data_IF_648803076264
#
_entry.id   IF_648803076264
#
_cell.length_a   1.000
_cell.length_b   1.000
_cell.length_c   1.000
_cell.angle_alpha   90.00
_cell.angle_beta   90.00
_cell.angle_gamma   90.00
#
_symmetry.space_group_name_H-M   'P 1'
#
loop_
_entity.id
_entity.type
_entity.pdbx_description
1 polymer ?
#
# COMPACT_ATOMS: atom_id res chain seq x y z
N UNK A 1 -21.17 -14.31 -7.02
CA UNK A 1 -19.96 -14.66 -8.33
C UNK A 1 -19.17 -14.71 -7.18
N UNK A 2 -18.06 -15.85 -6.68
CA UNK A 2 -17.17 -15.64 -6.32
C UNK A 2 -16.28 -14.25 -6.16
N UNK A 3 -15.70 -14.02 -5.12
CA UNK A 3 -14.48 -12.69 -5.28
C UNK A 3 -13.48 -12.82 -5.71
N UNK A 4 -13.27 -13.16 -6.98
CA UNK A 4 -11.89 -13.28 -7.61
C UNK A 4 -11.22 -12.43 -7.63
N UNK A 5 -9.50 -12.41 -7.43
CA UNK A 5 -8.85 -11.19 -7.59
C UNK A 5 -7.67 -11.75 -8.11
N UNK A 6 -7.11 -10.77 -9.05
CA UNK A 6 -5.89 -9.99 -9.92
C UNK A 6 -4.64 -10.55 -8.84
N UNK A 7 -4.53 -10.37 -7.80
CA UNK A 7 -3.52 -10.78 -6.51
C UNK A 7 -3.08 -11.89 -6.82
N UNK A 8 -4.35 -13.12 -6.81
CA UNK A 8 -4.29 -14.35 -6.98
C UNK A 8 -3.88 -15.13 -8.27
N UNK A 9 -3.87 -14.32 -9.45
CA UNK A 9 -3.61 -15.24 -10.75
C UNK A 9 -2.61 -15.81 -10.97
N UNK A 10 -3.07 -17.01 -11.77
CA UNK A 10 -2.67 -18.06 -11.87
C UNK A 10 -2.35 -18.34 -13.55
N UNK A 11 -0.76 -18.86 -14.04
CA UNK A 11 -1.05 -19.89 -15.03
C UNK A 11 -0.80 -20.92 -14.96
N UNK A 12 -1.57 -21.66 -15.78
CA UNK A 12 -1.58 -23.25 -15.66
C UNK A 12 -1.28 -23.84 -17.14
N UNK A 13 0.30 -24.41 -16.98
CA UNK A 13 0.31 -24.80 -18.73
C UNK A 13 -0.34 -26.68 -18.18
N UNK A 14 -0.94 -27.16 -19.25
CA UNK A 14 -1.97 -28.23 -18.88
C UNK A 14 -1.58 -28.99 -20.33
N UNK A 15 -1.26 -30.28 -20.41
CA UNK A 15 -0.77 -31.18 -22.27
C UNK A 15 -2.52 -32.34 -21.76
N UNK A 16 -2.64 -32.13 -22.71
CA UNK A 16 -3.58 -33.22 -23.22
C UNK A 16 -3.94 -33.49 -24.95
N UNK A 17 -4.63 -34.51 -24.93
CA UNK A 17 -5.00 -35.05 -26.35
C UNK A 17 -5.62 -34.85 -26.87
N UNK A 18 -5.41 -34.35 -28.14
CA UNK A 18 -6.96 -33.71 -28.98
C UNK A 18 -7.86 -33.71 -29.13
N UNK A 19 -8.38 -35.77 -29.50
CA UNK A 19 -9.24 -36.62 -29.11
C UNK A 19 -10.07 -35.74 -28.26
N UNK A 20 -9.61 -35.71 -27.09
CA UNK A 20 -10.22 -35.31 -25.84
C UNK A 20 -10.87 -34.34 -25.38
N UNK A 21 -10.74 -33.08 -26.43
CA UNK A 21 -11.11 -31.92 -26.33
C UNK A 21 -10.32 -31.25 -25.15
N UNK A 22 -9.15 -31.04 -24.75
CA UNK A 22 -8.38 -31.00 -23.07
C UNK A 22 -8.92 -29.07 -22.93
N UNK A 23 -9.60 -28.35 -23.87
CA UNK A 23 -9.72 -27.10 -24.08
C UNK A 23 -11.01 -26.87 -22.98
N UNK A 24 -11.89 -27.80 -23.56
CA UNK A 24 -13.13 -27.94 -22.99
C UNK A 24 -13.33 -28.30 -21.13
N UNK A 25 -12.47 -29.39 -21.48
CA UNK A 25 -12.63 -30.06 -19.83
C UNK A 25 -11.69 -29.09 -18.97
N UNK A 26 -10.26 -28.12 -19.39
CA UNK A 26 -9.80 -27.17 -18.64
C UNK A 26 -10.82 -26.11 -18.14
N UNK A 27 -11.95 -25.97 -19.09
CA UNK A 27 -12.75 -24.44 -18.98
C UNK A 27 -13.25 -25.14 -18.05
N UNK A 28 -14.06 -26.16 -18.18
CA UNK A 28 -15.37 -26.98 -17.73
C UNK A 28 -15.01 -27.02 -15.71
N UNK A 29 -13.66 -27.51 -15.88
CA UNK A 29 -13.13 -27.74 -14.31
C UNK A 29 -12.63 -26.28 -13.57
N UNK A 30 -12.34 -25.37 -14.76
CA UNK A 30 -12.13 -24.11 -13.88
C UNK A 30 -13.38 -23.43 -13.16
N UNK A 31 -14.07 -23.25 -14.09
CA UNK A 31 -15.71 -22.58 -14.03
C UNK A 31 -16.34 -23.33 -12.89
N UNK A 32 -16.01 -24.67 -12.36
CA UNK A 32 -16.35 -25.19 -11.25
C UNK A 32 -16.10 -25.08 -10.20
N UNK A 33 -14.89 -25.23 -10.34
CA UNK A 33 -14.20 -24.13 -9.01
C UNK A 33 -14.37 -22.63 -8.83
N UNK A 34 -15.05 -22.39 -10.08
CA UNK A 34 -15.76 -20.71 -9.36
C UNK A 34 -14.50 -20.14 -9.55
N UNK A 35 -13.57 -20.12 -10.40
CA UNK A 35 -12.59 -19.27 -10.74
C UNK A 35 -12.14 -18.85 -12.32
N UNK A 36 -11.96 -17.46 -12.55
CA UNK A 36 -12.05 -16.70 -13.75
C UNK A 36 -11.65 -16.71 -14.66
N UNK A 37 -11.35 -17.16 -15.49
CA UNK A 37 -10.23 -17.61 -16.78
C UNK A 37 -10.30 -16.36 -17.56
N UNK A 38 -9.41 -15.66 -17.57
CA UNK A 38 -8.43 -14.21 -18.16
C UNK A 38 -8.00 -14.71 -19.54
N UNK A 39 -7.29 -15.87 -19.77
CA UNK A 39 -6.62 -16.13 -20.99
C UNK A 39 -6.57 -17.15 -21.45
N UNK A 40 -6.44 -17.67 -22.48
CA UNK A 40 -6.42 -19.09 -22.47
C UNK A 40 -5.30 -19.27 -23.99
N UNK A 41 -4.69 -20.30 -24.29
CA UNK A 41 -3.48 -19.80 -25.25
C UNK A 41 -2.81 -21.22 -25.49
N UNK A 42 -3.04 -21.78 -26.86
CA UNK A 42 -2.73 -23.08 -27.41
C UNK A 42 -1.19 -22.94 -27.64
N UNK A 43 -0.31 -23.48 -26.79
CA UNK A 43 1.15 -22.79 -26.88
C UNK A 43 1.80 -23.67 -27.93
N UNK A 44 1.38 -25.21 -27.67
CA UNK A 44 1.50 -25.83 -28.86
C UNK A 44 0.79 -27.05 -29.39
N UNK A 45 0.43 -27.42 -30.43
CA UNK A 45 -0.63 -28.27 -31.38
C UNK A 45 0.34 -29.37 -32.05
N UNK A 46 0.13 -30.06 -31.24
CA UNK A 46 0.59 -31.32 -32.23
C UNK A 46 -0.31 -32.48 -32.66
N UNK A 47 -0.24 -33.55 -33.42
CA UNK A 47 -1.52 -34.14 -33.93
C UNK A 47 -1.84 -35.23 -32.35
N UNK A 48 -0.82 -35.87 -31.83
CA UNK A 48 -1.19 -36.96 -30.45
C UNK A 48 -0.94 -35.85 -29.49
N UNK A 49 -0.60 -34.44 -29.53
CA UNK A 49 -0.43 -33.83 -28.18
C UNK A 49 -0.69 -32.27 -28.36
N UNK A 50 -1.60 -31.55 -27.46
CA UNK A 50 -2.02 -30.18 -27.38
C UNK A 50 -1.20 -29.49 -25.40
N UNK A 51 -0.64 -28.62 -26.19
CA UNK A 51 0.29 -27.69 -24.89
C UNK A 51 -0.86 -26.90 -24.74
N UNK A 52 -1.55 -26.37 -23.71
CA UNK A 52 -2.60 -25.59 -23.58
C UNK A 52 -1.82 -24.61 -22.30
N UNK A 53 -1.79 -23.23 -22.32
CA UNK A 53 -1.66 -22.15 -21.32
C UNK A 53 -3.26 -21.66 -20.91
N UNK A 54 -3.36 -22.02 -19.60
CA UNK A 54 -5.19 -21.22 -19.40
C UNK A 54 -4.10 -20.38 -18.22
N UNK A 55 -4.48 -18.94 -17.72
CA UNK A 55 -4.98 -18.12 -16.93
C UNK A 55 -5.94 -17.78 -16.20
N UNK A 56 -6.19 -18.44 -15.12
CA UNK A 56 -7.40 -17.45 -14.28
C UNK A 56 -6.94 -17.17 -12.96
N UNK A 57 -8.42 -16.31 -12.60
CA UNK A 57 -8.03 -15.35 -11.27
C UNK A 57 -8.64 -16.43 -10.26
N UNK A 58 -7.52 -16.73 -8.91
CA UNK A 58 -8.57 -17.34 -7.76
C UNK A 58 -8.91 -16.46 -6.55
N UNK A 59 -9.69 -16.76 -5.32
CA UNK A 59 -10.07 -16.04 -4.82
C UNK A 59 -9.30 -15.90 -3.46
N UNK A 60 -8.41 -16.69 -3.13
CA UNK A 60 -6.73 -16.78 -2.56
C UNK A 60 -6.00 -18.02 -2.54
N UNK A 61 -4.91 -18.31 -1.97
CA UNK A 61 -3.96 -19.42 -2.08
C UNK A 61 -4.15 -20.57 -2.40
N UNK A 62 -5.80 -20.75 -1.74
CA UNK A 62 -5.98 -22.32 -1.42
C UNK A 62 -6.83 -22.47 -2.38
N UNK A 63 -7.81 -21.69 -2.96
CA UNK A 63 -8.55 -21.87 -4.15
C UNK A 63 -7.57 -22.06 -5.18
N UNK A 64 -6.50 -21.32 -5.23
CA UNK A 64 -5.50 -21.39 -6.58
C UNK A 64 -4.57 -22.75 -6.49
N UNK A 65 -4.88 -23.28 -5.16
CA UNK A 65 -3.92 -24.87 -5.29
C UNK A 65 -5.26 -25.82 -5.55
N UNK A 66 -6.48 -25.45 -5.53
CA UNK A 66 -8.03 -26.74 -4.83
C UNK A 66 -8.44 -26.52 -6.98
N UNK A 67 -8.25 -25.44 -7.27
CA UNK A 67 -7.83 -25.17 -8.75
C UNK A 67 -7.00 -26.41 -9.70
N UNK A 68 -5.29 -25.89 -9.01
CA UNK A 68 -4.50 -27.28 -9.56
C UNK A 68 -4.49 -27.84 -9.27
N UNK A 69 -4.92 -28.38 -8.25
CA UNK A 69 -5.13 -29.94 -8.29
C UNK A 69 -6.68 -30.73 -8.30
N UNK A 70 -7.58 -29.54 -9.13
CA UNK A 70 -8.83 -30.35 -9.66
C UNK A 70 -8.06 -30.73 -11.28
N UNK A 71 -7.55 -30.28 -11.60
CA UNK A 71 -6.75 -29.97 -13.55
C UNK A 71 -6.08 -31.18 -13.27
N UNK A 72 -5.26 -31.05 -11.87
CA UNK A 72 -4.17 -33.04 -11.98
C UNK A 72 -5.22 -33.88 -11.96
N UNK A 73 -6.15 -34.00 -11.29
CA UNK A 73 -7.50 -35.39 -11.38
C UNK A 73 -7.73 -35.52 -12.35
N UNK A 74 -7.54 -34.57 -13.37
CA UNK A 74 -8.52 -35.18 -14.47
C UNK A 74 -7.26 -35.99 -15.42
N UNK A 75 -8.58 -37.56 -15.86
CA UNK A 75 -7.63 -38.42 -16.26
C UNK A 75 -7.33 -37.88 -17.90
N UNK A 76 -7.22 -36.97 -18.25
CA UNK A 76 -7.24 -36.80 -19.57
C UNK A 76 -6.26 -35.48 -19.84
N UNK A 77 -6.02 -34.84 -18.63
CA UNK A 77 -5.19 -33.89 -18.34
C UNK A 77 -3.98 -34.43 -17.72
N UNK A 78 -2.81 -33.65 -18.40
CA UNK A 78 -1.44 -33.13 -17.25
C UNK A 78 -1.23 -31.86 -16.90
N UNK A 79 -0.95 -31.71 -15.94
CA UNK A 79 -0.53 -30.04 -15.01
C UNK A 79 0.96 -30.55 -15.60
N UNK A 80 1.85 -29.43 -16.08
CA UNK A 80 3.57 -29.75 -16.51
C UNK A 80 3.69 -28.77 -15.45
N UNK A 81 2.92 -27.37 -15.43
CA UNK A 81 3.48 -26.22 -14.66
C UNK A 81 2.42 -25.20 -14.22
N UNK A 82 2.66 -24.75 -12.67
CA UNK A 82 2.16 -23.61 -12.67
C UNK A 82 2.60 -22.38 -12.08
N UNK A 83 2.69 -21.29 -12.58
CA UNK A 83 2.82 -19.98 -12.45
C UNK A 83 2.23 -19.17 -11.91
N UNK A 84 2.19 -18.63 -10.64
CA UNK A 84 1.99 -17.22 -9.80
C UNK A 84 2.25 -16.31 -10.30
N UNK A 85 1.54 -15.13 -10.75
CA UNK A 85 1.46 -14.56 -12.04
C UNK A 85 2.12 -13.19 -10.90
N UNK A 86 1.48 -13.23 -9.95
CA UNK A 86 2.02 -11.88 -8.44
C UNK A 86 3.57 -12.47 -8.57
N UNK A 87 4.28 -13.39 -8.07
CA UNK A 87 5.46 -13.79 -7.98
C UNK A 87 6.58 -13.58 -8.95
N UNK A 88 5.89 -14.28 -10.41
CA UNK A 88 6.63 -13.97 -11.31
C UNK A 88 6.83 -12.08 -11.83
N UNK A 89 5.41 -11.56 -11.47
CA UNK A 89 5.96 -9.52 -11.63
C UNK A 89 7.21 -9.28 -10.96
N UNK A 90 7.86 -10.13 -9.70
CA UNK A 90 8.54 -9.36 -8.96
C UNK A 90 10.16 -10.44 -8.70
N UNK A 91 10.05 -11.18 -9.91
CA UNK A 91 11.16 -11.42 -10.04
C UNK A 91 12.00 -10.24 -10.90
N UNK A 92 13.32 -10.70 -9.66
CA UNK A 92 14.66 -9.83 -10.15
C UNK A 92 13.75 -8.04 -9.78
N UNK A 93 13.02 -7.70 -8.94
CA UNK A 93 12.26 -6.26 -8.71
C UNK A 93 11.49 -5.83 -9.84
N UNK A 94 10.76 -4.55 -9.27
CA UNK A 94 10.16 -3.80 -9.84
C UNK A 94 10.83 -2.29 -10.22
N UNK A 95 12.12 -2.13 -10.14
CA UNK A 95 12.84 -1.12 -10.29
C UNK A 95 14.06 -0.98 -11.08
N UNK A 96 14.57 -0.03 -11.95
CA UNK A 96 15.79 0.16 -12.56
C UNK A 96 16.22 1.64 -12.31
N UNK A 97 17.42 1.24 -12.75
CA UNK A 97 18.37 2.68 -12.78
C UNK A 97 18.34 2.81 -13.96
N UNK A 98 18.04 3.88 -14.53
CA UNK A 98 18.28 4.00 -15.98
C UNK A 98 19.73 5.60 -16.17
N UNK A 99 20.38 5.80 -16.93
CA UNK A 99 20.76 7.25 -17.37
C UNK A 99 20.27 7.82 -18.23
N UNK A 100 19.82 9.09 -17.71
CA UNK A 100 19.19 10.58 -18.48
C UNK A 100 20.36 10.93 -19.60
N UNK A 101 21.82 10.31 -19.47
CA UNK A 101 22.18 11.34 -20.23
C UNK A 101 23.35 10.00 -21.55
N UNK A 102 23.11 10.23 -22.61
CA UNK A 102 23.90 9.44 -23.41
C UNK A 102 25.34 9.17 -22.77
N UNK A 103 25.95 8.41 -22.72
CA UNK A 103 27.50 8.28 -22.57
C UNK A 103 28.00 7.15 -23.44
N UNK A 104 27.52 7.64 -24.80
CA UNK A 104 28.39 6.92 -26.57
C UNK A 104 29.33 7.34 -26.47
N UNK A 105 30.11 8.65 -26.62
CA UNK A 105 31.28 9.06 -26.40
C UNK A 105 32.55 9.52 -25.65
N UNK A 106 34.01 9.71 -25.83
CA UNK A 106 34.50 10.15 -24.55
C UNK A 106 34.16 11.94 -24.32
N UNK A 107 33.66 12.39 -25.15
CA UNK A 107 33.09 13.93 -25.24
C UNK A 107 32.12 13.67 -24.07
N UNK A 108 30.72 12.35 -24.56
CA UNK A 108 30.45 12.48 -23.51
C UNK A 108 30.34 11.95 -22.07
N UNK A 109 31.28 11.17 -21.85
CA UNK A 109 32.13 10.88 -20.66
C UNK A 109 32.52 12.26 -20.25
N UNK A 110 33.89 12.97 -20.79
CA UNK A 110 34.06 14.07 -19.88
C UNK A 110 33.50 15.24 -19.31
N UNK A 111 32.16 15.56 -20.25
CA UNK A 111 30.93 16.38 -19.61
C UNK A 111 30.23 15.29 -17.97
N UNK A 112 30.06 14.14 -18.79
CA UNK A 112 29.20 13.84 -17.32
C UNK A 112 30.05 13.47 -15.87
N UNK A 113 31.08 12.65 -16.36
CA UNK A 113 32.22 12.56 -15.38
C UNK A 113 33.30 13.71 -15.15
N UNK A 114 34.43 12.59 -15.80
CA UNK A 114 36.06 13.23 -15.11
C UNK A 114 36.56 13.97 -16.93
N UNK A 115 36.83 15.29 -16.54
CA UNK A 115 36.92 16.25 -15.66
C UNK A 115 35.74 17.13 -15.51
N UNK A 116 34.90 17.24 -16.64
CA UNK A 116 33.68 18.16 -16.56
C UNK A 116 32.63 17.96 -15.06
N UNK A 117 32.08 16.97 -14.06
CA UNK A 117 31.99 17.44 -12.82
C UNK A 117 32.52 17.64 -12.46
N UNK A 118 34.32 18.14 -11.96
CA UNK A 118 34.46 18.94 -10.64
C UNK A 118 33.88 20.28 -10.95
N UNK A 119 33.30 20.93 -11.98
CA UNK A 119 32.79 22.50 -12.27
C UNK A 119 32.12 22.10 -11.63
N UNK A 120 31.15 21.00 -11.53
CA UNK A 120 29.18 21.25 -10.84
C UNK A 120 29.64 20.96 -9.28
N UNK A 121 30.68 20.22 -8.84
CA UNK A 121 30.82 19.88 -7.50
C UNK A 121 31.48 21.56 -6.78
N UNK A 122 31.79 22.13 -7.48
CA UNK A 122 32.65 23.66 -7.21
C UNK A 122 31.74 24.12 -6.80
N UNK A 123 30.78 24.31 -8.30
CA UNK A 123 29.18 25.03 -7.69
C UNK A 123 28.25 24.71 -6.51
N UNK A 124 28.13 23.41 -6.41
CA UNK A 124 27.24 23.45 -5.09
C UNK A 124 28.19 23.58 -3.56
N UNK A 125 29.97 23.46 -4.03
CA UNK A 125 30.41 23.75 -2.65
C UNK A 125 30.31 25.15 -2.11
N UNK A 126 30.14 26.34 -3.39
CA UNK A 126 29.77 27.30 -2.98
C UNK A 126 28.68 28.06 -2.93
N UNK A 127 27.83 27.12 -3.76
CA UNK A 127 26.11 27.46 -2.93
C UNK A 127 25.49 25.86 -3.13
N UNK A 128 25.59 26.07 -1.52
CA UNK A 128 24.51 24.29 -1.72
C UNK A 128 23.41 23.95 -1.99
N UNK A 129 22.36 25.38 -2.67
CA UNK A 129 20.99 25.04 -2.94
C UNK A 129 21.05 24.81 -4.49
N UNK A 130 21.94 24.74 -4.81
CA UNK A 130 22.78 24.16 -6.48
C UNK A 130 22.48 23.11 -6.57
N UNK A 131 22.68 22.14 -5.31
CA UNK A 131 22.52 20.53 -5.61
C UNK A 131 20.94 20.07 -5.97
N UNK A 132 20.01 21.06 -5.45
CA UNK A 132 18.31 20.80 -6.21
C UNK A 132 18.14 20.67 -7.71
N UNK A 133 19.20 21.92 -8.53
CA UNK A 133 19.10 22.07 -9.59
C UNK A 133 19.85 20.93 -10.19
N UNK A 134 20.80 21.03 -9.80
CA UNK A 134 22.28 20.22 -10.35
C UNK A 134 22.54 18.92 -10.47
N UNK A 135 21.88 18.25 -9.49
CA UNK A 135 21.11 17.17 -9.07
C UNK A 135 20.16 15.88 -9.14
N UNK A 136 19.90 15.02 -9.13
CA UNK A 136 18.55 14.06 -8.26
C UNK A 136 18.21 14.40 -7.69
N UNK A 137 18.48 15.34 -6.42
CA UNK A 137 17.86 15.50 -5.29
C UNK A 137 16.73 16.55 -5.86
N UNK A 138 16.86 16.92 -6.87
CA UNK A 138 15.55 18.15 -7.74
C UNK A 138 13.98 16.89 -7.31
N UNK A 139 14.54 15.89 -7.60
CA UNK A 139 13.31 14.86 -8.09
C UNK A 139 13.31 13.50 -7.24
N UNK A 140 14.01 13.15 -6.13
CA UNK A 140 14.00 12.34 -5.98
C UNK A 140 13.66 11.95 -4.42
N UNK A 141 12.79 10.42 -4.07
CA UNK A 141 12.36 10.46 -2.63
C UNK A 141 12.62 9.26 -1.88
N UNK A 142 13.09 9.40 -1.13
CA UNK A 142 13.04 8.34 0.35
C UNK A 142 12.19 7.63 0.62
N UNK A 143 11.91 6.13 0.55
CA UNK A 143 11.06 5.28 0.75
C UNK A 143 11.32 4.41 2.12
N UNK A 144 11.26 5.29 3.62
CA UNK A 144 11.66 4.90 4.70
C UNK A 144 11.23 3.79 5.14
N UNK A 145 11.39 2.45 5.66
CA UNK A 145 10.53 1.55 6.85
C UNK A 145 11.95 0.31 7.16
N UNK A 146 11.23 0.94 8.61
CA UNK A 146 11.75 -0.53 9.18
C UNK A 146 11.06 -1.46 9.19
N UNK A 147 9.66 -1.86 8.63
CA UNK A 147 9.23 -2.87 8.27
C UNK A 147 8.24 -3.84 9.59
N UNK A 148 8.18 -2.94 10.10
CA UNK A 148 7.27 -3.06 12.04
C UNK A 148 6.15 -2.97 11.75
N UNK A 149 5.34 -2.48 10.58
CA UNK A 149 3.49 -2.55 10.31
C UNK A 149 2.99 -2.81 8.74
N UNK A 150 4.35 -4.05 7.84
CA UNK A 150 3.55 -3.80 6.79
C UNK A 150 2.30 -4.50 6.96
N UNK A 151 1.49 -3.93 5.54
CA UNK A 151 0.00 -4.28 5.16
C UNK A 151 -0.75 -4.26 5.88
N UNK A 152 -0.58 -4.15 7.46
CA UNK A 152 -1.74 -4.59 8.51
C UNK A 152 -0.95 -6.65 9.04
N UNK A 153 0.10 -7.57 8.53
CA UNK A 153 0.63 -7.92 8.83
C UNK A 153 1.44 -8.02 9.98
N UNK A 154 1.47 -6.92 10.29
CA UNK A 154 2.48 -6.87 11.41
C UNK A 154 3.81 -6.46 11.22
N UNK A 155 4.94 -7.06 12.28
CA UNK A 155 6.16 -7.04 12.07
C UNK A 155 6.81 -8.35 10.92
N UNK A 156 7.07 -7.64 10.01
CA UNK A 156 7.32 -8.48 9.00
C UNK A 156 9.18 -8.40 8.74
N UNK A 157 9.87 -7.30 9.57
CA UNK A 157 11.11 -7.00 8.86
C UNK A 157 11.59 -6.37 7.86
N UNK A 158 12.45 -5.84 7.98
CA UNK A 158 12.90 -4.70 6.77
C UNK A 158 12.97 -5.46 5.43
N UNK A 159 13.75 -6.63 5.04
CA UNK A 159 14.14 -7.19 3.81
C UNK A 159 12.40 -7.93 3.37
N UNK A 160 11.78 -8.16 4.25
CA UNK A 160 10.15 -8.73 3.98
C UNK A 160 9.21 -7.35 3.16
N UNK A 161 9.60 -6.04 3.91
CA UNK A 161 9.27 -5.40 3.33
C UNK A 161 9.12 -4.28 2.02
N UNK A 162 10.85 -5.19 1.60
CA UNK A 162 11.26 -3.95 0.49
C UNK A 162 10.23 -4.55 -0.78
N UNK A 163 9.32 -5.18 -0.97
CA UNK A 163 8.75 -5.29 -2.28
C UNK A 163 7.46 -4.53 -1.91
N UNK A 164 6.41 -4.50 -0.91
CA UNK A 164 5.86 -2.78 -0.75
C UNK A 164 6.81 -1.61 -0.83
N UNK A 165 7.65 -1.52 -0.84
CA UNK A 165 8.67 -0.11 -0.71
C UNK A 165 9.03 0.06 -2.60
N UNK A 166 9.16 -0.99 -2.73
CA UNK A 166 9.46 -0.96 -4.27
C UNK A 166 8.28 -0.67 -5.41
N UNK A 167 7.28 -1.42 -4.55
CA UNK A 167 5.74 -0.81 -4.70
C UNK A 167 5.26 0.53 -4.89
N UNK A 168 5.42 1.11 -3.89
CA UNK A 168 5.32 2.67 -3.29
C UNK A 168 6.26 3.20 -4.29
N UNK A 169 7.51 2.91 -4.37
CA UNK A 169 8.40 3.77 -5.38
C UNK A 169 8.24 4.10 -6.93
N UNK A 170 7.32 2.38 -7.63
CA UNK A 170 6.46 2.42 -8.52
C UNK A 170 5.43 3.49 -8.57
N UNK A 171 4.46 3.69 -7.64
CA UNK A 171 3.63 4.10 -7.53
C UNK A 171 3.91 5.70 -7.77
N UNK A 172 5.18 6.05 -6.89
CA UNK A 172 5.25 7.89 -7.06
C UNK A 172 5.92 8.51 -8.51
N UNK A 173 6.72 7.19 -9.19
CA UNK A 173 6.74 7.03 -10.27
C UNK A 173 5.62 7.57 -11.62
N UNK A 174 4.81 6.38 -11.19
CA UNK A 174 3.81 6.48 -12.13
C UNK A 174 2.77 7.57 -12.02
N UNK A 175 2.53 8.23 -10.77
CA UNK A 175 1.54 9.06 -10.45
C UNK A 175 2.23 10.51 -10.88
N UNK A 176 3.37 10.47 -9.90
CA UNK A 176 4.05 11.68 -10.29
C UNK A 176 5.44 11.94 -10.80
N UNK A 177 5.91 11.28 -11.43
CA UNK A 177 7.18 11.15 -11.69
C UNK A 177 8.01 11.59 -10.96
N UNK A 178 8.34 11.33 -10.10
CA UNK A 178 9.15 11.32 -8.58
C UNK A 178 9.97 10.15 -8.62
N UNK A 179 11.11 10.36 -8.93
CA UNK A 179 12.39 8.80 -8.89
C UNK A 179 12.26 8.96 -6.83
N UNK A 180 11.19 7.39 -6.63
CA UNK A 180 11.48 7.16 -5.38
C UNK A 180 12.48 5.98 -5.02
N UNK A 181 13.25 5.37 -4.04
CA UNK A 181 13.75 4.93 -3.60
C UNK A 181 13.93 3.98 -2.30
N UNK A 182 13.90 2.93 -2.49
CA UNK A 182 13.55 1.74 -1.00
C UNK A 182 14.53 2.33 -0.55
N UNK A 183 14.46 2.65 1.15
CA UNK A 183 15.52 2.39 2.25
C UNK A 183 14.89 1.54 3.24
N UNK A 184 15.30 0.27 3.72
CA UNK A 184 14.80 -0.81 4.23
C UNK A 184 15.77 -0.69 5.96
N UNK A 185 15.39 -0.61 6.55
CA UNK A 185 16.68 -0.18 8.05
C UNK A 185 16.25 -1.41 8.98
N UNK A 186 17.71 -2.16 9.29
CA UNK A 186 17.41 -3.16 9.97
C UNK A 186 17.25 -2.56 11.42
N UNK A 187 16.49 -1.91 12.21
CA UNK A 187 16.54 -1.12 13.54
C UNK A 187 15.15 -0.63 13.76
N UNK A 188 14.78 -0.76 14.81
CA UNK A 188 13.56 -0.70 15.26
C UNK A 188 13.83 0.83 16.36
N UNK A 189 15.04 1.11 16.00
CA UNK A 189 15.65 2.49 17.53
C UNK A 189 15.33 3.97 16.76
N UNK A 190 14.51 4.82 17.33
CA UNK A 190 14.09 5.62 17.18
C UNK A 190 15.43 6.58 16.41
N UNK A 191 16.59 6.77 17.61
CA UNK A 191 17.66 7.32 17.16
C UNK A 191 18.52 6.69 16.26
N UNK A 192 18.64 5.50 15.93
CA UNK A 192 19.51 5.08 14.74
C UNK A 192 18.45 5.51 13.45
N UNK A 193 16.93 5.46 13.55
CA UNK A 193 16.36 5.47 12.21
C UNK A 193 16.40 7.20 11.71
N UNK A 194 16.37 8.01 12.82
CA UNK A 194 16.54 9.46 12.91
C UNK A 194 17.82 9.59 12.03
N UNK A 195 18.83 9.34 12.85
CA UNK A 195 20.26 9.59 12.43
C UNK A 195 20.65 9.07 11.03
N UNK A 196 20.05 7.62 10.81
CA UNK A 196 20.59 7.64 9.64
C UNK A 196 19.58 8.48 8.07
N UNK A 197 18.56 8.38 8.48
CA UNK A 197 17.99 9.36 7.77
C UNK A 197 18.42 10.49 7.41
N UNK A 198 18.65 11.19 8.26
CA UNK A 198 19.59 12.07 8.17
C UNK A 198 21.02 12.52 7.55
N UNK A 199 21.51 11.52 7.75
CA UNK A 199 22.80 11.22 7.30
C UNK A 199 22.56 11.11 5.80
N UNK A 200 21.68 10.39 4.83
CA UNK A 200 21.50 9.97 3.65
C UNK A 200 20.65 11.13 2.88
N UNK A 201 19.83 12.18 3.73
CA UNK A 201 19.16 13.31 3.52
C UNK A 201 19.31 14.28 2.17
N UNK A 202 20.89 14.02 2.23
CA UNK A 202 21.15 14.92 1.12
C UNK A 202 21.55 14.85 0.01
N UNK A 203 21.00 13.11 -0.57
CA UNK A 203 20.71 12.53 -1.97
C UNK A 203 18.92 13.51 -1.84
N UNK A 204 18.37 13.08 -1.18
CA UNK A 204 16.91 13.47 -1.74
C UNK A 204 16.24 14.87 -1.21
N UNK A 205 15.09 15.05 -2.27
CA UNK A 205 14.54 15.95 -1.89
C UNK A 205 13.18 16.13 -1.24
N UNK A 206 12.72 14.67 -0.80
CA UNK A 206 11.98 14.25 0.09
C UNK A 206 11.89 12.74 1.06
N UNK A 207 11.47 13.03 1.83
CA UNK A 207 11.12 11.57 2.50
C UNK A 207 9.59 11.05 2.60
N UNK A 208 9.80 9.92 2.28
CA UNK A 208 8.16 9.34 2.82
C UNK A 208 8.80 8.00 3.95
N UNK A 209 7.93 8.22 5.06
CA UNK A 209 8.00 7.39 5.76
C UNK A 209 6.67 6.02 5.24
N UNK A 210 7.20 4.96 5.56
CA UNK A 210 6.25 3.87 5.14
C UNK A 210 6.28 2.33 6.17
N UNK A 211 5.23 1.93 6.78
CA UNK A 211 5.11 0.85 7.25
C UNK A 211 5.92 0.26 8.36
N UNK A 212 6.03 2.13 9.05
CA UNK A 212 6.64 2.32 10.57
C UNK A 212 5.68 2.26 11.40
N UNK A 213 5.51 1.39 12.82
CA UNK A 213 4.79 0.71 13.64
C UNK A 213 4.47 2.03 14.40
N UNK A 214 2.94 2.88 14.98
CA UNK A 214 2.71 3.59 16.05
C UNK A 214 3.00 2.62 16.81
N UNK A 215 3.43 3.80 18.37
CA UNK A 215 3.61 4.84 18.30
C UNK A 215 5.20 5.62 17.89
N UNK A 216 5.95 4.71 17.34
CA UNK A 216 7.28 5.15 16.83
C UNK A 216 7.45 6.50 15.54
N UNK A 217 6.31 5.78 14.99
CA UNK A 217 6.27 6.35 13.60
C UNK A 217 5.78 8.12 13.61
N UNK A 218 5.28 8.26 14.85
CA UNK A 218 4.85 10.06 15.22
C UNK A 218 6.25 10.44 15.68
N UNK A 219 6.93 9.71 16.22
CA UNK A 219 8.53 10.49 16.77
C UNK A 219 9.32 10.97 15.87
N UNK A 220 9.78 9.64 14.87
CA UNK A 220 10.35 9.38 14.13
C UNK A 220 9.91 10.69 12.98
N UNK A 221 8.88 10.67 12.77
CA UNK A 221 8.28 12.22 11.89
C UNK A 221 8.89 13.32 12.62
N UNK A 222 8.23 13.93 13.29
CA UNK A 222 8.15 14.91 14.32
C UNK A 222 9.69 15.54 14.52
N UNK A 223 10.38 14.59 14.79
CA UNK A 223 11.83 14.67 14.63
C UNK A 223 12.56 14.95 13.16
N UNK A 224 12.15 14.05 12.48
CA UNK A 224 13.06 13.99 11.51
C UNK A 224 12.15 16.02 10.75
N UNK A 225 11.11 16.31 10.65
CA UNK A 225 10.77 17.29 10.28
C UNK A 225 11.60 18.45 11.05
N UNK A 226 11.37 18.31 11.60
CA UNK A 226 12.53 19.63 13.02
C UNK A 226 14.34 19.38 12.34
N UNK A 227 14.71 18.29 12.05
CA UNK A 227 15.74 18.34 11.67
C UNK A 227 16.38 18.48 10.27
N UNK A 228 15.44 18.52 9.48
CA UNK A 228 15.71 18.46 8.19
C UNK A 228 14.94 19.56 7.31
N UNK A 229 15.67 20.39 6.17
CA UNK A 229 14.85 21.42 5.21
C UNK A 229 14.79 20.98 3.95
N UNK A 230 14.20 19.33 4.08
CA UNK A 230 13.33 18.86 3.26
C UNK A 230 11.75 18.06 3.34
N UNK A 231 10.91 18.20 2.88
CA UNK A 231 9.40 17.55 3.40
C UNK A 231 9.70 15.98 3.48
N UNK A 232 9.12 15.76 4.83
CA UNK A 232 8.78 14.62 5.73
C UNK A 232 7.29 14.25 5.81
N UNK A 233 7.19 13.01 5.21
CA UNK A 233 5.86 12.24 5.60
C UNK A 233 5.38 11.23 5.59
N UNK A 234 4.64 10.86 6.51
CA UNK A 234 4.41 9.43 6.83
C UNK A 234 2.92 9.31 6.57
N UNK A 235 3.33 8.28 5.27
CA UNK A 235 2.24 8.03 4.47
C UNK A 235 0.69 7.08 5.00
N UNK A 236 0.81 6.21 5.65
CA UNK A 236 -0.19 5.76 7.11
C UNK A 236 -1.15 6.89 7.79
N UNK A 237 -0.67 7.61 7.74
CA UNK A 237 -1.16 8.70 8.67
C UNK A 237 -1.59 9.74 7.88
N UNK A 238 -0.98 10.46 6.66
CA UNK A 238 -1.28 11.76 6.21
C UNK A 238 -2.29 11.24 4.91
N UNK A 239 -1.38 10.33 4.00
CA UNK A 239 -2.20 9.67 3.01
C UNK A 239 -3.71 9.53 2.79
N UNK A 240 -3.86 8.48 4.00
CA UNK A 240 -5.02 7.46 4.63
C UNK A 240 -5.81 8.95 5.33
N UNK A 241 -5.30 9.75 6.10
CA UNK A 241 -6.28 11.28 6.26
C UNK A 241 -6.76 11.72 5.34
N UNK A 242 -6.20 11.93 4.11
CA UNK A 242 -6.26 12.88 2.99
C UNK A 242 -7.49 12.58 2.26
N UNK A 243 -6.95 10.77 1.25
CA UNK A 243 -7.88 10.60 0.85
C UNK A 243 -9.45 9.72 1.71
N UNK A 244 -9.64 10.00 2.83
CA UNK A 244 -10.77 9.85 3.63
C UNK A 244 -11.74 11.41 4.06
N UNK A 245 -10.95 12.28 4.14
CA UNK A 245 -11.55 13.48 4.01
C UNK A 245 -11.79 13.81 2.94
N UNK A 246 -10.84 13.55 1.88
CA UNK A 246 -11.63 13.71 0.20
C UNK A 246 -12.85 12.90 -0.05
N UNK A 247 -13.03 11.64 -0.08
CA UNK A 247 -14.24 10.88 0.65
C UNK A 247 -15.00 11.10 1.11
N UNK A 248 -15.02 11.71 1.97
CA UNK A 248 -16.23 12.46 3.05
C UNK A 248 -16.85 13.44 2.65
N UNK A 249 -15.81 14.72 2.20
CA UNK A 249 -16.31 15.83 1.70
C UNK A 249 -17.14 15.67 0.60
N UNK A 250 -16.78 14.42 -0.63
CA UNK A 250 -17.71 14.45 -1.47
C UNK A 250 -19.54 13.74 -1.02
N UNK A 251 -18.94 12.86 -0.52
CA UNK A 251 -20.23 12.11 0.41
C UNK A 251 -21.08 13.06 1.30
N UNK A 252 -20.70 13.67 2.11
CA UNK A 252 -21.49 14.43 2.89
C UNK A 252 -22.36 15.85 1.94
N UNK A 253 -21.77 15.98 0.64
CA UNK A 253 -22.47 16.98 -0.53
C UNK A 253 -23.47 15.76 -1.34
N UNK A 254 -23.66 14.80 -1.19
CA UNK A 254 -24.38 13.91 -2.33
C UNK A 254 -25.62 13.60 -1.30
N UNK A 255 -25.32 13.61 0.38
CA UNK A 255 -26.41 13.39 1.26
C UNK A 255 -26.60 14.78 1.70
N UNK A 256 -25.86 15.75 1.80
CA UNK A 256 -26.20 16.79 1.89
C UNK A 256 -26.48 17.38 3.88
N UNK A 257 -25.02 17.07 4.39
CA UNK A 257 -25.04 17.22 5.62
C UNK A 257 -24.24 17.74 5.89
N UNK A 258 -23.80 18.30 6.86
CA UNK A 258 -22.69 19.27 7.23
C UNK A 258 -21.80 18.09 8.27
N UNK A 259 -20.76 18.58 8.07
CA UNK A 259 -19.28 18.01 8.85
C UNK A 259 -19.58 18.50 9.96
N UNK A 260 -20.04 19.00 10.09
CA UNK A 260 -19.99 20.07 11.90
C UNK A 260 -21.06 19.20 12.91
N UNK A 261 -22.25 18.81 11.90
CA UNK A 261 -23.37 18.25 12.39
C UNK A 261 -23.31 17.17 12.72
N UNK A 262 -22.27 16.05 11.84
CA UNK A 262 -22.44 14.88 11.52
C UNK A 262 -21.77 14.08 12.93
N UNK A 263 -22.29 12.86 13.11
CA UNK A 263 -22.23 12.18 14.25
C UNK A 263 -20.91 11.07 13.86
N UNK A 264 -20.00 11.00 13.77
CA UNK A 264 -18.65 10.33 12.92
C UNK A 264 -18.25 9.18 14.27
N UNK A 265 -18.20 7.47 13.99
CA UNK A 265 -17.78 6.45 14.89
C UNK A 265 -16.35 6.11 14.60
N UNK A 266 -15.29 6.25 14.69
CA UNK A 266 -13.73 5.86 14.29
C UNK A 266 -13.44 4.94 14.89
N UNK A 267 -13.25 3.65 14.71
CA UNK A 267 -12.87 2.23 14.42
C UNK A 267 -10.83 2.25 14.63
N UNK A 268 -10.32 2.47 15.35
CA UNK A 268 -8.93 2.30 14.74
C UNK A 268 -8.21 3.48 15.53
N UNK A 269 -7.51 3.72 16.73
CA UNK A 269 -6.64 5.02 17.01
C UNK A 269 -5.29 4.90 17.08
N UNK A 270 -5.02 3.99 15.57
CA UNK A 270 -3.05 4.10 16.09
C UNK A 270 -2.73 5.34 14.17
N UNK A 271 -1.93 5.22 13.99
CA UNK A 271 -1.39 5.86 13.31
C UNK A 271 -2.37 6.33 12.24
N UNK A 272 -2.61 5.70 10.92
CA UNK A 272 -4.32 5.76 10.23
C UNK A 272 -5.46 6.94 11.17
N UNK A 273 -5.97 6.40 11.95
CA UNK A 273 -7.63 6.96 12.50
C UNK A 273 -7.00 7.97 13.50
N UNK A 274 -5.69 7.99 14.09
CA UNK A 274 -5.16 9.55 14.73
C UNK A 274 -5.05 10.59 13.75
N UNK A 275 -4.53 10.08 12.50
CA UNK A 275 -4.23 11.28 11.63
C UNK A 275 -5.80 11.47 10.93
N UNK A 276 -6.83 10.85 10.35
CA UNK A 276 -7.77 11.45 9.95
C UNK A 276 -8.52 11.90 11.11
N UNK A 277 -8.78 11.93 12.56
CA UNK A 277 -9.63 12.43 13.29
C UNK A 277 -8.52 14.16 13.36
N UNK A 278 -7.70 14.07 13.59
CA UNK A 278 -6.84 15.07 13.42
C UNK A 278 -7.08 16.25 12.23
N UNK A 279 -7.15 15.65 11.49
CA UNK A 279 -7.63 16.46 10.07
C UNK A 279 -9.43 16.61 9.45
N UNK A 280 -10.08 15.78 10.24
CA UNK A 280 -11.37 15.80 10.73
C UNK A 280 -12.03 16.85 11.52
N UNK A 281 -11.33 17.42 12.43
CA UNK A 281 -11.28 18.27 13.48
C UNK A 281 -10.47 19.43 12.71
N UNK A 282 -9.87 19.61 11.87
CA UNK A 282 -9.38 20.89 11.42
C UNK A 282 -10.60 21.11 11.16
N UNK A 283 -11.16 19.99 9.73
CA UNK A 283 -12.13 20.41 8.58
C UNK A 283 -12.89 20.62 9.15
N UNK A 284 -13.35 21.14 10.82
CA UNK A 284 -14.88 21.41 11.77
C UNK A 284 -15.38 20.22 11.59
N UNK A 285 -15.30 18.99 12.17
CA UNK A 285 -15.90 18.13 12.50
C UNK A 285 -15.74 18.40 14.14
N UNK A 286 -16.96 18.42 14.76
CA UNK A 286 -17.47 18.50 16.64
C UNK A 286 -17.90 17.05 17.28
N UNK A 287 -18.17 16.08 16.40
CA UNK A 287 -18.33 14.73 17.26
C UNK A 287 -17.97 13.24 16.83
N UNK A 288 -16.89 13.44 17.09
CA UNK A 288 -16.35 11.89 16.75
C UNK A 288 -15.93 11.57 17.71
N UNK A 289 -16.61 10.00 17.77
CA UNK A 289 -16.53 8.89 18.65
C UNK A 289 -15.62 7.90 18.97
N UNK A 290 -14.18 7.89 19.26
CA UNK A 290 -13.02 6.85 18.90
C UNK A 290 -12.93 5.78 19.58
N UNK A 291 -12.39 4.86 19.03
CA UNK A 291 -12.21 3.25 19.52
C UNK A 291 -11.37 2.64 19.41
N UNK A 292 -10.47 2.26 20.39
CA UNK A 292 -9.23 1.07 20.11
C UNK A 292 -9.26 -0.11 20.91
N UNK A 293 -8.77 -0.90 20.67
CA UNK A 293 -8.28 -2.28 21.12
C UNK A 293 -8.97 -2.78 22.65
N UNK A 294 -8.81 -1.49 23.51
CA UNK A 294 -9.28 -0.78 24.93
C UNK A 294 -10.77 -0.68 24.95
N UNK A 295 -11.27 -0.36 24.02
CA UNK A 295 -12.76 -0.14 23.65
C UNK A 295 -13.25 1.37 23.67
N UNK A 296 -13.81 2.40 23.77
CA UNK A 296 -14.32 3.73 23.74
C UNK A 296 -13.09 4.23 24.32
N UNK A 297 -12.81 5.72 23.53
CA UNK A 297 -11.50 6.22 24.18
C UNK A 297 -12.74 7.91 24.90
N UNK A 298 -11.99 8.25 26.20
CA UNK A 298 -12.95 9.03 26.59
C UNK A 298 -12.43 9.74 28.01
N UNK A 299 -12.60 10.47 28.61
CA UNK A 299 -11.88 11.79 29.49
C UNK A 299 -11.62 9.95 30.82
N UNK A 300 -12.10 8.63 30.81
CA UNK A 300 -11.50 7.69 31.85
C UNK A 300 -10.40 7.02 31.02
N UNK A 301 -10.16 7.20 29.79
CA UNK A 301 -9.35 6.36 29.39
C UNK A 301 -7.46 6.53 30.02
N UNK A 302 -6.96 5.41 30.21
CA UNK A 302 -5.63 5.77 29.96
C UNK A 302 -4.92 6.49 29.14
N UNK A 303 -4.08 7.40 29.76
CA UNK A 303 -3.07 8.17 28.74
C UNK A 303 -1.77 7.61 28.68
N UNK A 304 -1.71 6.73 27.74
CA UNK A 304 -0.28 5.86 27.30
C UNK A 304 0.58 6.63 26.46
N UNK A 305 0.44 7.21 25.98
CA UNK A 305 0.89 8.18 25.20
C UNK A 305 0.33 9.63 24.36
N UNK A 306 0.78 10.66 23.68
CA UNK A 306 0.54 11.74 23.50
C UNK A 306 -0.60 11.50 22.18
N UNK A 307 -0.50 10.53 21.57
CA UNK A 307 -1.88 10.80 20.28
C UNK A 307 -3.16 10.16 21.18
N UNK A 308 -2.98 9.53 21.83
CA UNK A 308 -4.01 9.35 23.01
C UNK A 308 -4.38 9.71 23.69
N UNK A 309 -3.70 10.55 24.77
CA UNK A 309 -4.02 12.15 25.09
C UNK A 309 -4.68 12.88 24.31
N UNK A 310 -4.14 13.07 23.00
CA UNK A 310 -5.09 14.09 22.31
C UNK A 310 -6.42 13.53 21.67
N UNK A 311 -7.05 12.49 21.56
CA UNK A 311 -8.04 11.86 21.50
C UNK A 311 -8.99 11.88 22.85
N UNK A 312 -8.60 12.12 23.88
CA UNK A 312 -9.29 12.18 24.96
C UNK A 312 -9.12 13.69 25.20
N UNK A 313 -8.88 14.46 24.71
CA UNK A 313 -8.71 16.07 24.95
C UNK A 313 -9.78 16.76 23.64
N UNK A 314 -9.73 16.05 22.57
CA UNK A 314 -10.00 16.58 21.41
C UNK A 314 -11.65 15.78 20.72
N UNK A 315 -12.04 14.51 21.51
CA UNK A 315 -12.86 13.58 20.67
C UNK A 315 -13.82 13.20 22.06
N UNK A 316 -15.13 12.53 21.39
CA UNK A 316 -15.98 12.30 21.99
C UNK A 316 -16.74 13.18 23.28
N UNK A 317 -17.05 14.58 22.58
CA UNK A 317 -17.57 15.32 23.35
C UNK A 317 -18.94 15.01 24.65
N UNK A 318 -19.56 14.27 24.14
CA UNK A 318 -20.52 14.01 25.00
C UNK A 318 -20.47 12.61 26.25
N UNK A 319 -18.93 12.46 26.18
CA UNK A 319 -18.61 11.15 27.20
C UNK A 319 -18.95 10.40 26.96
N UNK A 320 -19.60 9.93 25.67
CA UNK A 320 -19.88 8.12 25.66
C UNK A 320 -19.46 7.21 26.35
N UNK A 321 -19.89 6.52 26.86
CA UNK A 321 -19.75 5.14 27.35
C UNK A 321 -20.56 4.11 27.15
N UNK A 322 -20.01 3.31 26.34
CA UNK A 322 -20.55 1.89 25.74
C UNK A 322 -19.74 1.02 24.59
N UNK A 323 -20.16 0.01 24.09
CA UNK A 323 -19.79 -0.64 22.92
C UNK A 323 -19.49 0.22 21.58
N UNK A 324 -18.88 -0.70 20.41
CA UNK A 324 -18.93 0.18 19.04
C UNK A 324 -20.19 -0.04 18.52
N UNK A 325 -21.02 -1.22 18.80
CA UNK A 325 -22.24 -1.26 18.00
C UNK A 325 -23.34 -0.43 18.67
N UNK A 326 -23.26 0.02 20.01
CA UNK A 326 -23.95 0.78 20.69
C UNK A 326 -23.75 2.63 20.10
N UNK A 327 -22.20 2.78 19.97
CA UNK A 327 -22.00 4.03 19.63
C UNK A 327 -22.55 4.15 17.65
N UNK A 328 -22.66 3.24 16.90
CA UNK A 328 -22.62 3.17 15.46
C UNK A 328 -24.87 3.44 16.20
N UNK A 329 -25.33 3.31 16.68
CA UNK A 329 -26.86 3.49 16.65
C UNK A 329 -27.17 4.69 16.34
N UNK A 330 -27.17 5.72 15.55
CA UNK A 330 -27.63 6.58 15.25
C UNK A 330 -26.13 7.60 14.60
N UNK A 331 -25.44 6.96 14.58
CA UNK A 331 -24.19 7.44 13.55
C UNK A 331 -24.35 7.89 12.43
N UNK A 332 -24.21 9.02 11.69
CA UNK A 332 -24.12 9.01 10.45
C UNK A 332 -22.54 8.88 10.09
N UNK A 333 -21.84 8.32 9.98
CA UNK A 333 -20.25 8.15 9.29
C UNK A 333 -19.37 6.86 10.33
N UNK A 334 -19.63 6.05 9.68
CA UNK A 334 -18.52 4.88 10.59
C UNK A 334 -17.11 5.17 9.75
N UNK A 335 -15.87 5.32 10.53
CA UNK A 335 -14.17 4.93 9.48
C UNK A 335 -14.28 3.92 10.31
N UNK A 336 -13.63 2.42 9.72
CA UNK A 336 -13.07 1.45 10.31
C UNK A 336 -11.88 1.35 9.36
N UNK A 337 -10.31 1.73 10.86
CA UNK A 337 -8.90 1.36 10.32
C UNK A 337 -8.37 0.57 11.49
N UNK A 338 -9.34 -0.34 11.98
CA UNK A 338 -8.25 -1.40 12.58
C UNK A 338 -8.04 -2.53 12.42
N UNK A 339 -8.74 -3.18 12.43
CA UNK A 339 -9.10 -4.38 11.08
C UNK A 339 -9.81 -4.45 10.03
N UNK A 340 -9.77 -5.45 9.47
CA UNK A 340 -10.88 -6.05 8.77
C UNK A 340 -11.88 -6.82 8.83
N UNK A 341 -12.93 -6.79 8.03
CA UNK A 341 -14.28 -7.49 8.69
C UNK A 341 -14.94 -7.16 10.36
N UNK A 342 -14.81 -6.33 10.93
CA UNK A 342 -15.29 -5.57 12.22
C UNK A 342 -17.10 -5.59 11.93
N UNK A 343 -17.43 -5.11 10.57
CA UNK A 343 -19.10 -4.93 10.80
C UNK A 343 -19.78 -5.88 9.72
N UNK A 344 -20.26 -7.13 10.30
CA UNK A 344 -21.11 -7.96 9.42
C UNK A 344 -21.72 -7.55 9.63
N UNK A 345 -22.50 -5.97 8.86
CA UNK A 345 -23.88 -5.89 8.57
C UNK A 345 -24.44 -6.57 7.14
N UNK A 346 -25.76 -6.89 7.00
CA UNK A 346 -26.18 -7.34 5.90
C UNK A 346 -25.38 -6.69 4.24
N UNK A 347 -24.58 -7.05 4.04
CA UNK A 347 -24.03 -6.79 2.48
C UNK A 347 -24.28 -5.77 2.07
N UNK A 348 -24.45 -4.61 1.75
CA UNK A 348 -25.11 -3.40 1.14
C UNK A 348 -24.51 -3.87 -0.24
N UNK A 349 -25.44 -3.56 -1.44
CA UNK A 349 -24.54 -3.54 -2.70
C UNK A 349 -23.78 -2.68 -2.84
N UNK A 350 -23.86 -1.53 -1.91
CA UNK A 350 -22.56 -0.44 -1.74
C UNK A 350 -21.44 -0.89 -1.67
N UNK A 351 -20.91 -2.04 -0.29
CA UNK A 351 -20.08 -2.70 0.63
C UNK A 351 -19.70 -3.13 -0.71
N UNK A 352 -19.97 -4.02 -1.70
CA UNK A 352 -19.33 -4.80 -2.89
C UNK A 352 -18.98 -3.63 -3.58
N UNK A 353 -19.21 -2.63 -4.00
CA UNK A 353 -18.18 -1.77 -4.73
C UNK A 353 -17.50 -1.04 -3.93
N UNK A 354 -17.59 -0.90 -2.67
CA UNK A 354 -16.39 0.15 -2.08
C UNK A 354 -14.91 -1.21 -1.74
N UNK A 355 -15.17 -2.07 -1.69
CA UNK A 355 -14.18 -3.80 -1.70
C UNK A 355 -13.63 -3.96 -3.18
N UNK A 356 -14.20 -3.19 -3.96
CA UNK A 356 -13.65 -3.34 -5.51
C UNK A 356 -13.12 -2.29 -5.66
N UNK A 357 -12.73 -1.00 -4.99
CA UNK A 357 -11.73 -0.25 -5.34
C UNK A 357 -10.22 -0.68 -5.28
N UNK A 358 -9.86 -1.02 -6.23
CA UNK A 358 -8.08 -1.35 -6.56
C UNK A 358 -7.60 -0.99 -4.97
N UNK A 359 -6.83 -1.72 -4.52
CA UNK A 359 -5.93 -0.71 -3.49
C UNK A 359 -4.49 -0.19 -4.37
N UNK A 360 -5.15 0.66 -5.67
CA UNK A 360 -4.28 1.38 -6.59
C UNK A 360 -5.05 2.01 -6.97
N UNK A 361 -5.42 3.55 -6.51
CA UNK A 361 -5.99 4.70 -7.13
C UNK A 361 -5.45 5.69 -7.04
#
# INVERSE_FOLDING_TARGET
MANTSPGYGITIRVEGRPEFQPVAEITTIITREGAMITALDVAESQLDNVVIDVTCDAIDAAHAERITNALGASPILKVRKVSDRTFLLHLGGKLEVQSKVPLKTRDDLSRAYTPGVARICQAIAKDPADARRLTIKRNTVAVVTDGSAVLGLGNLGPAAALPVMEGKAALFKRFADVDAWPVCLDTQDVDEIVRTVQLIAPVYGGINLEDISAPRCFEVEARLRELLDIPVFHDDQHGTAVVVLAALRNALKLVKKDLATTKIVLSGAGAAGTAIARLLVLAGARNIIGFDSSGVINKKSDVSNEMRRWFVDNCNPDQFEGTLSQAIKGADIFIGVSAPCLLYTSPSPRDYAASRMPSSA
#
